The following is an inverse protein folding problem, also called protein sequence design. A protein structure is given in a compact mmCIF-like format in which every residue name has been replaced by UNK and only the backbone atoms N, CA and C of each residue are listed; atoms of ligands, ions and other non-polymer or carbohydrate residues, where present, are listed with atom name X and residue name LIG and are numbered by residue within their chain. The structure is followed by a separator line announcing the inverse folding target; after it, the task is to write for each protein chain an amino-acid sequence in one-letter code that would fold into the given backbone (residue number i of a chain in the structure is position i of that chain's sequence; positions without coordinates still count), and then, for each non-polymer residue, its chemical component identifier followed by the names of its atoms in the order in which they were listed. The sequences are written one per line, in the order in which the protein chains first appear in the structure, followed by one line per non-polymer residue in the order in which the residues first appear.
data_IF_118988151162
#
_entry.id   IF_118988151162
#
_cell.length_a   1.000
_cell.length_b   1.000
_cell.length_c   1.000
_cell.angle_alpha   90.00
_cell.angle_beta   90.00
_cell.angle_gamma   90.00
#
_symmetry.space_group_name_H-M   'P 1'
#
loop_
_entity.id
_entity.type
_entity.pdbx_description
1 polymer ?
#
# COMPACT_ATOMS: atom_id res chain seq x y z
N UNK A 1 -29.21 -43.44 -3.02
CA UNK A 1 -29.34 -43.15 -4.80
C UNK A 1 -29.29 -41.37 -5.18
N UNK A 2 -30.07 -40.70 -4.73
CA UNK A 2 -29.71 -39.09 -5.08
C UNK A 2 -28.37 -38.47 -4.47
N UNK A 3 -27.03 -39.13 -4.14
CA UNK A 3 -26.15 -38.49 -3.74
C UNK A 3 -25.05 -39.15 -5.28
N UNK A 4 -25.21 -40.06 -5.82
CA UNK A 4 -24.58 -40.45 -6.82
C UNK A 4 -25.11 -40.03 -8.16
N UNK A 5 -26.03 -39.96 -8.19
CA UNK A 5 -27.30 -38.89 -9.57
C UNK A 5 -26.70 -37.76 -9.45
N UNK A 6 -26.47 -37.29 -7.99
CA UNK A 6 -25.90 -35.78 -8.18
C UNK A 6 -24.70 -35.66 -8.34
N UNK A 7 -23.43 -36.71 -8.30
CA UNK A 7 -22.17 -36.32 -8.42
C UNK A 7 -22.23 -36.80 -9.53
N UNK A 8 -22.79 -38.03 -10.42
CA UNK A 8 -22.62 -38.03 -11.91
C UNK A 8 -23.22 -37.05 -13.05
N UNK A 9 -24.27 -36.15 -12.43
CA UNK A 9 -24.30 -35.23 -13.52
C UNK A 9 -23.31 -34.15 -13.31
N UNK A 10 -23.26 -33.70 -11.82
CA UNK A 10 -21.81 -32.86 -11.60
C UNK A 10 -20.59 -32.95 -12.18
N UNK A 11 -20.24 -34.40 -12.52
CA UNK A 11 -18.78 -34.91 -13.28
C UNK A 11 -19.51 -34.36 -14.95
N UNK A 12 -20.65 -35.05 -15.42
CA UNK A 12 -20.76 -34.66 -17.20
C UNK A 12 -20.79 -33.16 -16.79
N UNK A 13 -21.40 -32.17 -16.45
CA UNK A 13 -21.50 -30.57 -16.67
C UNK A 13 -20.21 -30.28 -16.30
N UNK A 14 -19.50 -30.44 -15.30
CA UNK A 14 -17.47 -30.41 -15.42
C UNK A 14 -16.99 -31.12 -16.56
N UNK A 15 -17.36 -31.86 -17.38
CA UNK A 15 -16.52 -32.22 -18.29
C UNK A 15 -16.79 -31.48 -19.58
N UNK A 16 -17.90 -31.23 -19.71
CA UNK A 16 -18.79 -30.04 -20.79
C UNK A 16 -18.15 -28.85 -20.67
N UNK A 17 -18.01 -28.09 -19.65
CA UNK A 17 -17.36 -27.12 -19.22
C UNK A 17 -16.27 -26.73 -19.53
N UNK A 18 -15.43 -28.52 -19.19
CA UNK A 18 -13.95 -28.12 -19.53
C UNK A 18 -13.62 -28.85 -21.45
N UNK A 19 -14.71 -29.10 -21.84
CA UNK A 19 -14.57 -28.90 -23.17
C UNK A 19 -14.61 -27.46 -24.44
N UNK A 20 -15.32 -27.20 -23.45
CA UNK A 20 -15.85 -25.52 -24.15
C UNK A 20 -15.05 -24.49 -23.43
N UNK A 21 -14.27 -23.88 -23.38
CA UNK A 21 -13.38 -22.86 -23.17
C UNK A 21 -14.18 -21.48 -22.38
N UNK A 22 -15.16 -21.74 -23.53
CA UNK A 22 -16.39 -20.18 -23.56
C UNK A 22 -17.52 -20.67 -22.80
N UNK A 23 -17.78 -21.97 -22.36
CA UNK A 23 -18.79 -22.13 -21.45
C UNK A 23 -19.57 -21.50 -20.93
N UNK A 24 -21.25 -21.03 -20.56
CA UNK A 24 -21.44 -20.48 -20.00
C UNK A 24 -21.24 -20.22 -18.53
N UNK A 25 -20.75 -21.21 -17.83
CA UNK A 25 -20.43 -21.50 -16.61
C UNK A 25 -19.10 -20.88 -16.19
N UNK A 26 -18.16 -21.20 -17.22
CA UNK A 26 -16.28 -20.26 -17.20
C UNK A 26 -16.78 -18.75 -17.05
N UNK A 27 -17.84 -18.79 -17.83
CA UNK A 27 -17.93 -17.34 -18.29
C UNK A 27 -18.45 -16.50 -17.03
N UNK A 28 -19.35 -17.12 -16.68
CA UNK A 28 -19.99 -16.68 -14.97
C UNK A 28 -19.30 -16.71 -13.82
N UNK A 29 -18.36 -17.26 -13.60
CA UNK A 29 -17.04 -17.61 -12.83
C UNK A 29 -16.20 -16.28 -12.93
N UNK A 30 -15.74 -16.58 -14.78
CA UNK A 30 -14.58 -15.17 -14.52
C UNK A 30 -15.48 -13.73 -14.61
N UNK A 31 -16.88 -13.40 -14.93
CA UNK A 31 -17.69 -12.50 -14.35
C UNK A 31 -18.05 -12.26 -12.73
N UNK A 32 -17.81 -13.50 -11.74
CA UNK A 32 -17.20 -13.03 -10.49
C UNK A 32 -16.05 -12.69 -10.46
N UNK A 33 -15.19 -13.54 -10.74
CA UNK A 33 -14.04 -13.07 -10.91
C UNK A 33 -13.26 -11.29 -10.86
N UNK A 34 -13.97 -11.29 -11.99
CA UNK A 34 -14.16 -9.44 -12.67
C UNK A 34 -14.44 -8.68 -11.79
N UNK A 35 -15.57 -9.27 -10.91
CA UNK A 35 -16.33 -8.49 -10.02
C UNK A 35 -15.58 -7.87 -8.71
N UNK A 36 -15.01 -9.41 -8.20
CA UNK A 36 -14.09 -9.30 -7.18
C UNK A 36 -12.57 -8.23 -7.39
N UNK A 37 -12.28 -8.67 -8.70
CA UNK A 37 -11.20 -7.83 -8.87
C UNK A 37 -11.66 -6.14 -9.01
N UNK A 38 -12.39 -5.93 -9.61
CA UNK A 38 -12.82 -4.01 -9.45
C UNK A 38 -13.37 -3.95 -7.84
N UNK A 39 -14.12 -4.82 -7.04
CA UNK A 39 -13.89 -4.55 -5.44
C UNK A 39 -12.53 -4.46 -4.74
N UNK A 40 -11.36 -5.23 -5.12
CA UNK A 40 -10.56 -5.40 -4.39
C UNK A 40 -9.04 -3.52 -5.64
N UNK A 41 -9.58 -3.41 -6.57
CA UNK A 41 -9.20 -2.13 -7.49
C UNK A 41 -9.64 -1.02 -6.40
N UNK A 42 -10.71 -1.16 -6.34
CA UNK A 42 -11.41 0.42 -5.59
C UNK A 42 -10.87 0.28 -4.12
N UNK A 43 -10.49 -0.77 -3.31
CA UNK A 43 -9.64 -0.64 -2.13
C UNK A 43 -8.55 -0.68 -2.43
N UNK A 44 -8.13 -0.95 -3.30
CA UNK A 44 -6.40 -0.59 -3.46
C UNK A 44 -5.79 0.75 -3.96
N UNK A 45 -6.90 1.64 -5.26
CA UNK A 45 -6.72 2.81 -5.42
C UNK A 45 -7.55 3.85 -4.80
N UNK A 46 -8.49 3.58 -4.10
CA UNK A 46 -9.09 4.61 -3.71
C UNK A 46 -10.16 5.24 -3.92
N UNK A 47 -10.61 5.02 -5.29
CA UNK A 47 -11.12 5.35 -6.59
C UNK A 47 -12.28 5.49 -6.50
N UNK A 48 -12.81 6.93 -6.97
CA UNK A 48 -14.42 6.70 -6.65
C UNK A 48 -15.29 5.77 -6.88
N UNK A 49 -16.76 5.16 -6.92
CA UNK A 49 -17.45 4.63 -7.70
C UNK A 49 -17.39 4.74 -8.63
N UNK A 50 -18.18 6.12 -9.39
CA UNK A 50 -18.72 6.61 -10.31
C UNK A 50 -17.30 7.23 -11.02
N UNK A 51 -16.12 7.36 -11.12
CA UNK A 51 -14.76 7.38 -11.98
C UNK A 51 -14.52 5.39 -12.46
N UNK A 52 -14.33 4.86 -10.92
CA UNK A 52 -14.09 3.45 -11.71
C UNK A 52 -14.97 2.94 -12.64
N UNK A 53 -16.45 2.99 -12.80
CA UNK A 53 -17.72 2.85 -13.66
C UNK A 53 -16.90 2.86 -14.82
N UNK A 54 -16.96 4.43 -15.36
CA UNK A 54 -16.50 5.02 -16.31
C UNK A 54 -14.86 4.80 -17.15
N UNK A 55 -14.40 4.18 -15.92
CA UNK A 55 -12.57 3.61 -16.72
C UNK A 55 -12.86 3.29 -17.83
N UNK A 56 -12.24 3.56 -18.87
CA UNK A 56 -12.17 3.09 -20.43
C UNK A 56 -11.10 2.18 -20.16
N UNK A 57 -11.03 1.08 -21.25
CA UNK A 57 -9.92 0.32 -21.83
C UNK A 57 -9.04 0.71 -23.02
N UNK A 58 -7.98 0.53 -22.62
CA UNK A 58 -7.06 1.10 -23.69
C UNK A 58 -5.73 0.35 -23.81
N UNK A 59 -5.28 0.16 -25.00
CA UNK A 59 -3.97 -0.89 -25.33
C UNK A 59 -2.66 -0.32 -24.34
N UNK A 60 -2.47 0.69 -24.24
CA UNK A 60 -1.67 1.36 -23.62
C UNK A 60 -1.72 1.39 -22.30
N UNK A 61 -2.39 1.04 -21.68
CA UNK A 61 -2.94 0.06 -20.20
C UNK A 61 -2.23 -1.16 -20.50
N UNK A 62 -1.68 -1.87 -21.36
CA UNK A 62 -1.60 -3.32 -21.39
C UNK A 62 0.29 -2.78 -21.36
N UNK A 63 0.51 -2.20 -22.30
CA UNK A 63 2.08 -1.55 -22.41
C UNK A 63 2.44 -0.60 -21.82
N UNK A 64 1.81 0.48 -20.87
CA UNK A 64 2.25 0.82 -19.44
C UNK A 64 2.67 -0.17 -18.54
N UNK A 65 2.23 -1.30 -18.54
CA UNK A 65 2.56 -2.32 -17.45
C UNK A 65 4.29 -3.36 -17.70
N UNK A 66 4.21 -2.99 -19.01
CA UNK A 66 5.33 -4.26 -19.33
C UNK A 66 6.79 -2.85 -19.59
N UNK A 67 6.74 -1.60 -19.35
CA UNK A 67 7.51 -0.74 -19.10
C UNK A 67 7.91 -0.86 -17.96
N UNK A 68 9.01 -1.47 -17.60
CA UNK A 68 9.94 -1.91 -15.58
C UNK A 68 10.84 -0.49 -15.75
N UNK A 69 10.20 0.55 -15.80
CA UNK A 69 10.79 1.22 -15.50
C UNK A 69 11.68 1.12 -13.80
N UNK A 70 12.68 0.85 -13.51
CA UNK A 70 13.55 0.84 -12.84
C UNK A 70 13.47 2.02 -11.74
N UNK A 71 12.83 2.16 -10.67
CA UNK A 71 12.58 2.96 -9.41
C UNK A 71 12.33 2.50 -8.30
N UNK A 72 12.82 2.30 -7.41
CA UNK A 72 12.20 1.98 -5.94
C UNK A 72 11.30 2.37 -5.35
N UNK A 73 9.81 2.35 -6.08
CA UNK A 73 8.90 2.87 -5.34
C UNK A 73 7.75 1.99 -4.92
N UNK A 74 7.15 1.95 -3.64
CA UNK A 74 6.51 0.79 -3.01
C UNK A 74 4.99 0.88 -3.81
N UNK A 75 5.34 2.31 -4.29
CA UNK A 75 3.64 2.50 -4.95
C UNK A 75 4.00 2.52 -6.77
N UNK A 76 3.00 2.03 -7.83
CA UNK A 76 3.53 2.32 -8.79
C UNK A 76 2.26 3.51 -9.43
N UNK A 77 2.47 4.56 -10.34
CA UNK A 77 1.49 5.89 -10.82
C UNK A 77 1.21 4.78 -12.12
N UNK A 78 0.45 4.30 -12.68
CA UNK A 78 0.03 3.99 -13.71
C UNK A 78 -0.89 5.58 -14.00
N UNK A 79 -0.53 5.72 -15.64
CA UNK A 79 -0.69 6.55 -16.69
C UNK A 79 -1.06 6.20 -18.19
N UNK A 80 -2.29 6.59 -18.67
CA UNK A 80 -2.73 6.05 -19.96
C UNK A 80 -3.96 7.07 -20.48
N UNK A 81 -4.14 7.04 -21.87
CA UNK A 81 -5.52 7.00 -22.60
C UNK A 81 -5.89 6.60 -22.81
N UNK A 82 -7.28 7.11 -22.60
CA UNK A 82 -8.51 6.00 -23.03
C UNK A 82 -9.64 7.16 -23.15
N UNK A 83 -10.38 7.08 -24.39
CA UNK A 83 -11.40 7.87 -24.72
C UNK A 83 -11.34 9.61 -25.13
N UNK A 84 -9.94 9.72 -25.32
CA UNK A 84 -9.80 11.56 -25.24
C UNK A 84 -8.96 12.08 -24.15
N UNK A 85 -8.95 11.39 -22.94
CA UNK A 85 -8.99 11.88 -21.15
C UNK A 85 -7.76 10.79 -20.67
N UNK A 86 -6.80 11.64 -20.50
CA UNK A 86 -6.05 10.88 -19.72
C UNK A 86 -6.55 10.44 -18.50
N UNK A 87 -6.05 9.00 -17.98
CA UNK A 87 -6.70 8.23 -16.71
C UNK A 87 -5.45 7.89 -15.41
N UNK A 88 -5.35 8.11 -14.75
CA UNK A 88 -4.44 8.22 -13.92
C UNK A 88 -4.66 7.21 -12.70
N UNK A 89 -3.54 6.20 -12.21
CA UNK A 89 -3.99 5.74 -11.35
C UNK A 89 -2.73 5.69 -10.23
N UNK A 90 -2.79 4.92 -8.71
CA UNK A 90 -1.59 4.29 -8.10
C UNK A 90 -2.22 3.37 -7.37
N UNK A 91 -1.35 1.98 -7.72
CA UNK A 91 -1.26 0.58 -7.14
C UNK A 91 0.15 0.62 -6.17
N UNK A 92 0.13 -0.22 -5.56
CA UNK A 92 1.30 -1.01 -5.22
C UNK A 92 1.77 -1.83 -5.83
N UNK A 93 2.95 -2.08 -5.33
CA UNK A 93 3.76 -3.43 -6.35
C UNK A 93 3.18 -4.50 -6.21
N UNK A 94 2.68 -5.18 -4.98
CA UNK A 94 2.00 -6.71 -4.95
C UNK A 94 0.89 -6.50 -5.56
N UNK A 95 0.14 -5.62 -5.85
CA UNK A 95 -1.24 -5.63 -6.88
C UNK A 95 -1.02 -5.61 -8.24
N UNK A 96 0.29 -4.90 -8.79
CA UNK A 96 0.45 -5.62 -9.90
C UNK A 96 0.01 -6.84 -10.99
N UNK A 97 0.53 -7.86 -10.21
CA UNK A 97 0.19 -9.44 -10.73
C UNK A 97 -1.15 -9.69 -10.86
N UNK A 98 -1.93 -8.93 -9.91
CA UNK A 98 -3.63 -9.06 -9.79
C UNK A 98 -4.07 -8.47 -10.61
N UNK A 99 -3.65 -7.57 -11.13
CA UNK A 99 -4.41 -6.36 -12.35
C UNK A 99 -3.55 -6.59 -13.66
N UNK A 100 -2.81 -7.66 -13.64
CA UNK A 100 -1.87 -8.34 -15.14
C UNK A 100 -3.09 -9.53 -15.19
N UNK A 101 -3.34 -10.18 -14.22
CA UNK A 101 -4.67 -11.72 -14.56
C UNK A 101 -5.77 -10.66 -14.64
N UNK A 102 -6.33 -9.88 -14.07
CA UNK A 102 -7.33 -8.88 -14.61
C UNK A 102 -7.56 -8.64 -15.92
N UNK A 103 -6.13 -8.12 -16.40
CA UNK A 103 -6.20 -7.84 -18.08
C UNK A 103 -6.45 -8.70 -19.25
N UNK A 104 -5.79 -10.51 -18.39
CA UNK A 104 -5.92 -11.32 -19.30
C UNK A 104 -7.43 -11.87 -19.25
N UNK A 105 -8.05 -11.59 -17.90
CA UNK A 105 -9.67 -12.16 -17.85
C UNK A 105 -10.45 -11.64 -18.85
N UNK A 106 -10.02 -10.05 -18.89
CA UNK A 106 -10.81 -9.20 -19.45
C UNK A 106 -10.60 -9.59 -21.15
N UNK A 107 -9.41 -10.02 -20.92
CA UNK A 107 -9.30 -9.96 -22.92
C UNK A 107 -10.54 -11.63 -23.28
N UNK A 108 -10.12 -12.58 -21.88
CA UNK A 108 -11.04 -13.66 -22.15
C UNK A 108 -12.83 -13.34 -21.98
N UNK A 109 -13.11 -12.60 -21.67
CA UNK A 109 -14.36 -11.83 -21.63
C UNK A 109 -15.24 -11.36 -22.78
N UNK A 110 -14.04 -10.71 -23.35
CA UNK A 110 -14.51 -9.43 -24.13
C UNK A 110 -14.11 -9.90 -26.00
N UNK A 111 -13.20 -11.48 -25.56
CA UNK A 111 -12.82 -11.78 -27.24
C UNK A 111 -12.52 -10.71 -27.94
N UNK A 112 -13.12 -11.01 -29.51
CA UNK A 112 -13.06 -9.77 -30.06
C UNK A 112 -14.78 -9.28 -30.29
N UNK A 113 -14.82 -8.41 -29.15
CA UNK A 113 -15.85 -7.71 -29.09
C UNK A 113 -15.25 -6.17 -29.18
N UNK A 114 -15.92 -5.62 -29.69
CA UNK A 114 -15.41 -3.89 -29.48
C UNK A 114 -16.29 -3.29 -28.48
N UNK A 115 -14.83 -3.22 -26.58
CA UNK A 115 -15.80 -2.64 -25.73
C UNK A 115 -14.70 -1.70 -25.04
N UNK A 116 -15.14 -0.62 -25.01
CA UNK A 116 -14.31 0.27 -24.53
C UNK A 116 -14.49 0.57 -23.05
N UNK A 117 -15.44 0.17 -22.35
CA UNK A 117 -15.09 -0.50 -20.40
C UNK A 117 -13.72 -0.80 -20.12
N UNK A 118 -12.87 -0.52 -19.37
CA UNK A 118 -12.14 -1.31 -18.95
C UNK A 118 -12.89 -2.48 -17.95
N UNK A 119 -13.70 -2.15 -17.26
CA UNK A 119 -14.42 -3.11 -15.82
C UNK A 119 -15.81 -4.05 -16.55
N UNK A 120 -14.93 -5.31 -17.08
CA UNK A 120 -16.42 -5.64 -17.62
C UNK A 120 -17.22 -7.36 -16.86
N UNK A 121 -18.25 -7.54 -17.21
CA UNK A 121 -19.02 -8.65 -16.40
C UNK A 121 -20.10 -8.91 -17.69
N UNK A 122 -20.28 -11.04 -17.28
CA UNK A 122 -21.30 -11.09 -17.99
C UNK A 122 -22.75 -10.84 -17.27
N UNK A 123 -23.58 -10.65 -17.74
CA UNK A 123 -24.69 -9.80 -17.43
C UNK A 123 -25.86 -11.21 -17.05
N UNK A 124 -26.65 -10.96 -16.06
CA UNK A 124 -27.64 -12.05 -15.18
C UNK A 124 -29.27 -11.21 -15.37
N UNK A 125 -29.69 -12.13 -15.45
CA UNK A 125 -30.99 -12.51 -15.30
C UNK A 125 -31.75 -11.70 -17.07
N UNK A 126 -31.59 -10.44 -17.09
CA UNK A 126 -31.99 -9.37 -17.90
C UNK A 126 -31.89 -9.46 -19.44
N UNK A 127 -30.73 -10.27 -19.79
CA UNK A 127 -29.91 -10.53 -21.05
C UNK A 127 -28.56 -11.60 -20.64
N UNK A 128 -29.44 -12.59 -20.42
CA UNK A 128 -28.33 -13.89 -20.12
C UNK A 128 -27.03 -13.64 -21.24
N UNK A 129 -25.56 -13.77 -20.98
CA UNK A 129 -24.97 -13.98 -21.63
C UNK A 129 -24.14 -12.89 -22.47
N UNK A 130 -24.67 -11.64 -22.49
CA UNK A 130 -23.98 -10.12 -22.85
C UNK A 130 -23.03 -9.70 -21.70
N UNK A 131 -22.49 -9.67 -22.68
CA UNK A 131 -21.04 -8.41 -22.32
C UNK A 131 -21.88 -7.28 -21.60
N UNK A 132 -21.45 -6.86 -20.63
CA UNK A 132 -21.98 -5.58 -19.85
C UNK A 132 -20.71 -4.87 -18.63
N UNK A 133 -20.84 -3.51 -18.48
CA UNK A 133 -19.94 -2.56 -17.55
C UNK A 133 -20.69 -3.12 -16.10
N UNK A 134 -19.75 -3.24 -15.47
CA UNK A 134 -20.09 -2.98 -14.23
C UNK A 134 -21.07 -1.58 -13.19
N UNK A 135 -22.49 -2.14 -12.95
CA UNK A 135 -23.69 -1.21 -11.99
C UNK A 135 -23.43 -0.20 -10.95
N UNK A 136 -23.72 0.42 -10.48
CA UNK A 136 -23.38 0.99 -9.22
C UNK A 136 -23.74 0.01 -8.05
N UNK A 137 -24.85 -1.33 -8.14
CA UNK A 137 -25.18 -2.00 -7.19
C UNK A 137 -23.91 -3.23 -7.59
N UNK A 138 -22.67 -2.96 -8.37
CA UNK A 138 -22.05 -3.81 -8.34
C UNK A 138 -21.73 -5.14 -6.71
N UNK A 139 -21.03 -3.98 -5.95
CA UNK A 139 -20.89 -4.84 -4.82
C UNK A 139 -21.45 -5.49 -4.03
N UNK A 140 -23.08 -4.77 -3.92
CA UNK A 140 -24.25 -5.56 -3.08
C UNK A 140 -24.59 -6.53 -3.80
N UNK A 141 -24.20 -6.97 -4.99
CA UNK A 141 -24.63 -8.31 -6.00
C UNK A 141 -23.42 -8.72 -5.87
N UNK A 142 -22.31 -8.65 -5.89
CA UNK A 142 -21.21 -9.57 -5.59
C UNK A 142 -21.03 -9.77 -3.95
N UNK A 143 -21.84 -9.34 -3.14
CA UNK A 143 -22.22 -9.63 -1.73
C UNK A 143 -23.05 -10.84 -1.77
N UNK A 144 -24.27 -10.65 -2.27
CA UNK A 144 -25.23 -11.78 -2.62
C UNK A 144 -24.83 -12.77 -2.53
N UNK A 145 -24.10 -12.76 -4.09
CA UNK A 145 -23.59 -13.66 -4.82
C UNK A 145 -22.41 -14.62 -4.08
N UNK A 146 -21.44 -13.81 -3.16
CA UNK A 146 -20.71 -14.57 -2.20
C UNK A 146 -21.41 -15.46 -1.14
N UNK A 147 -22.43 -15.24 -0.32
CA UNK A 147 -23.48 -15.42 0.05
C UNK A 147 -24.18 -16.89 -0.41
N UNK A 148 -24.55 -16.81 -1.68
CA UNK A 148 -24.55 -17.95 -2.18
C UNK A 148 -24.05 -19.18 -2.20
N UNK A 149 -22.65 -19.00 -1.99
CA UNK A 149 -21.80 -19.72 -1.68
C UNK A 149 -21.14 -19.95 -0.55
N UNK A 150 -21.70 -19.81 0.24
CA UNK A 150 -21.22 -19.77 1.92
C UNK A 150 -20.14 -18.79 2.18
N UNK A 151 -19.66 -17.90 1.53
CA UNK A 151 -18.75 -16.94 2.29
C UNK A 151 -19.22 -15.21 2.60
N UNK A 152 -19.57 -15.38 3.76
CA UNK A 152 -20.36 -14.43 4.59
C UNK A 152 -18.98 -13.17 4.48
N UNK A 153 -18.86 -12.17 3.77
CA UNK A 153 -18.52 -10.82 4.34
C UNK A 153 -19.13 -9.84 4.86
N UNK A 154 -18.34 -8.92 5.80
CA UNK A 154 -19.19 -7.70 6.13
C UNK A 154 -19.05 -6.87 4.88
N UNK A 155 -20.83 -6.40 4.64
CA UNK A 155 -20.78 -5.25 3.72
C UNK A 155 -20.53 -3.94 3.73
N UNK A 156 -19.40 -4.08 3.11
CA UNK A 156 -18.21 -2.82 2.95
C UNK A 156 -19.02 -1.86 1.21
N UNK A 157 -18.74 -0.84 1.03
CA UNK A 157 -20.07 0.07 0.40
C UNK A 157 -18.31 0.63 -0.55
N UNK A 158 -18.48 1.23 -2.10
CA UNK A 158 -17.63 2.05 -1.73
C UNK A 158 -16.83 2.99 -1.35
N UNK A 159 -17.66 3.78 -0.55
CA UNK A 159 -17.59 5.75 -0.27
C UNK A 159 -16.70 4.67 1.51
N UNK A 160 -16.91 3.19 1.78
CA UNK A 160 -15.99 3.27 2.72
C UNK A 160 -15.23 2.35 2.98
N UNK A 161 -14.58 1.56 1.87
CA UNK A 161 -13.14 1.32 1.38
C UNK A 161 -12.52 3.06 0.85
N UNK A 162 -13.08 3.52 0.09
CA UNK A 162 -12.27 4.87 -0.15
C UNK A 162 -11.99 5.21 1.45
N UNK A 163 -13.18 5.57 2.22
CA UNK A 163 -12.22 6.41 3.40
C UNK A 163 -11.34 5.72 4.19
N UNK A 164 -11.57 4.35 4.34
CA UNK A 164 -10.13 3.17 5.06
C UNK A 164 -9.06 3.47 4.09
N UNK A 165 -8.91 3.49 2.75
CA UNK A 165 -8.01 3.61 2.17
C UNK A 165 -7.51 5.01 1.75
N UNK A 166 -8.17 6.48 2.49
CA UNK A 166 -7.36 7.66 2.77
C UNK A 166 -6.93 7.66 4.16
N UNK A 167 -8.03 6.74 5.01
CA UNK A 167 -7.40 6.60 6.52
C UNK A 167 -6.06 6.27 6.82
N UNK A 168 -5.67 4.70 6.17
CA UNK A 168 -4.63 4.06 5.88
C UNK A 168 -3.71 4.98 4.98
N UNK A 169 -3.75 5.46 4.35
CA UNK A 169 -2.68 6.45 3.57
C UNK A 169 -2.25 7.68 4.39
N UNK A 170 -3.19 8.09 4.58
CA UNK A 170 -2.83 9.81 5.88
C UNK A 170 -1.75 8.82 7.45
N UNK A 171 -2.21 7.74 7.70
CA UNK A 171 -1.58 7.51 9.10
C UNK A 171 -0.48 6.32 8.52
N UNK A 172 -0.30 5.70 7.43
CA UNK A 172 1.28 5.62 6.67
C UNK A 172 1.94 6.28 6.20
N UNK A 173 1.52 7.66 5.24
CA UNK A 173 2.59 7.59 4.52
C UNK A 173 2.56 9.35 4.91
N UNK A 174 1.59 10.00 5.54
CA UNK A 174 1.26 11.45 5.61
C UNK A 174 0.12 12.11 4.63
N UNK A 175 0.20 13.22 5.02
CA UNK A 175 -0.79 14.41 4.22
C UNK A 175 -0.71 14.34 2.68
N UNK A 176 0.45 14.42 2.56
CA UNK A 176 0.90 14.97 0.81
C UNK A 176 1.30 13.78 0.17
N UNK A 177 1.73 12.84 0.38
CA UNK A 177 1.69 11.24 -0.10
C UNK A 177 0.25 10.48 -0.43
N UNK A 178 -0.91 10.78 1.00
CA UNK A 178 -1.76 10.67 0.68
C UNK A 178 -2.59 11.41 -0.45
N UNK A 179 -3.10 12.57 -0.70
CA UNK A 179 -3.39 13.27 -1.60
C UNK A 179 -2.97 12.85 -3.00
N UNK A 180 -1.96 12.16 -3.11
CA UNK A 180 -0.87 11.83 -4.48
C UNK A 180 -1.69 10.59 -4.37
N UNK A 181 -1.83 9.65 -3.61
CA UNK A 181 -2.27 8.35 -3.98
C UNK A 181 -3.80 8.11 -3.92
N UNK A 182 -4.21 8.84 -3.76
CA UNK A 182 -6.05 9.01 -3.66
C UNK A 182 -6.53 9.95 -4.46
N UNK A 183 -5.24 10.46 -5.47
CA UNK A 183 -5.41 11.11 -6.73
C UNK A 183 -6.32 12.49 -6.50
N UNK A 184 -6.25 13.17 -5.04
CA UNK A 184 -6.90 14.37 -5.19
C UNK A 184 -6.15 15.71 -5.52
N UNK A 185 -6.24 16.96 -6.41
CA UNK A 185 -5.28 18.48 -6.02
C UNK A 185 -5.12 18.23 -4.61
N UNK A 186 -3.61 18.85 -4.30
CA UNK A 186 -3.06 19.02 -2.92
C UNK A 186 -4.12 19.89 -2.14
N UNK A 187 -4.73 21.07 -3.05
CA UNK A 187 -5.95 22.01 -2.37
C UNK A 187 -7.23 21.24 -1.93
N UNK A 188 -7.84 20.08 -3.06
CA UNK A 188 -9.01 19.00 -1.93
C UNK A 188 -8.22 18.29 -1.11
N UNK A 189 -7.55 17.78 -1.06
CA UNK A 189 -6.70 17.05 0.43
C UNK A 189 -6.90 17.55 1.42
N UNK A 190 -6.26 19.36 1.10
CA UNK A 190 -6.18 20.30 2.23
C UNK A 190 -7.70 20.62 2.29
N UNK A 191 -8.87 21.16 1.63
CA UNK A 191 -10.03 21.27 1.99
C UNK A 191 -10.57 20.08 2.66
N UNK A 192 -10.77 18.83 2.72
CA UNK A 192 -11.06 17.97 3.85
C UNK A 192 -10.37 17.87 5.09
N UNK A 193 -9.45 18.91 5.29
CA UNK A 193 -8.79 18.87 6.44
C UNK A 193 -8.98 20.77 6.88
N UNK A 194 -9.74 21.13 5.95
CA UNK A 194 -10.07 22.64 6.30
C UNK A 194 -11.78 23.13 7.04
N UNK A 195 -11.64 22.52 8.10
CA UNK A 195 -12.45 22.67 9.06
C UNK A 195 -11.91 24.12 9.76
N UNK A 196 -10.65 24.34 9.94
CA UNK A 196 -10.06 24.69 10.04
C UNK A 196 -9.45 26.31 9.69
N UNK A 197 -9.37 27.70 10.01
CA UNK A 197 -9.05 28.97 8.98
C UNK A 197 -7.49 28.57 8.78
N UNK A 198 -7.65 29.27 7.34
CA UNK A 198 -5.97 29.76 7.38
C UNK A 198 -4.57 29.90 7.94
N UNK A 199 -4.78 31.09 8.87
CA UNK A 199 -4.08 31.27 9.92
C UNK A 199 -3.57 29.78 10.62
N UNK A 200 -4.18 29.35 10.39
CA UNK A 200 -4.05 27.77 11.44
C UNK A 200 -2.93 26.92 10.67
N UNK A 201 -2.92 27.01 9.74
CA UNK A 201 -2.61 26.22 8.63
C UNK A 201 -0.80 26.51 8.09
N UNK A 202 -0.35 27.86 7.72
CA UNK A 202 0.66 28.25 7.94
C UNK A 202 1.55 28.30 9.01
N UNK A 203 0.93 28.38 10.34
CA UNK A 203 1.54 27.86 11.97
C UNK A 203 2.21 26.53 11.43
N UNK A 204 0.89 25.34 11.41
CA UNK A 204 1.04 23.70 11.33
C UNK A 204 2.62 23.37 10.60
N UNK A 205 2.00 24.42 8.99
CA UNK A 205 3.53 24.01 7.92
C UNK A 205 4.65 24.37 8.64
N UNK A 206 4.59 25.63 8.89
CA UNK A 206 5.90 26.33 9.83
C UNK A 206 6.48 25.22 10.95
N UNK A 207 5.63 24.69 11.50
CA UNK A 207 5.94 23.38 12.74
C UNK A 207 6.18 21.87 12.47
N UNK A 208 5.90 22.04 10.96
CA UNK A 208 6.55 20.66 10.34
C UNK A 208 7.51 20.86 9.91
N UNK A 209 7.84 21.50 9.35
CA UNK A 209 9.43 21.76 8.30
C UNK A 209 9.94 22.30 9.79
N UNK A 210 10.07 22.95 10.58
CA UNK A 210 10.53 23.45 11.95
C UNK A 210 11.02 21.64 12.60
N UNK A 211 10.04 20.78 12.85
CA UNK A 211 10.02 19.83 13.42
C UNK A 211 11.13 18.90 12.77
N UNK A 212 11.11 19.06 11.07
CA UNK A 212 11.82 18.05 10.30
C UNK A 212 13.56 18.58 10.12
N UNK A 213 14.02 20.05 10.45
CA UNK A 213 14.83 20.77 10.53
C UNK A 213 15.48 20.22 11.98
N UNK A 214 14.53 20.90 13.20
CA UNK A 214 15.00 19.85 14.59
C UNK A 214 15.85 18.40 14.43
N UNK A 215 15.01 17.60 13.41
CA UNK A 215 15.02 16.16 13.77
C UNK A 215 16.06 15.83 12.98
N UNK A 216 16.55 16.38 11.82
CA UNK A 216 17.70 15.82 10.88
C UNK A 216 19.32 16.65 11.37
N UNK A 217 20.26 16.31 11.83
CA UNK A 217 21.24 17.47 12.01
C UNK A 217 22.01 17.53 11.33
N UNK A 218 23.43 18.61 11.26
CA UNK A 218 24.02 18.36 9.82
C UNK A 218 25.48 18.47 11.22
N UNK A 219 26.22 17.45 9.83
CA UNK A 219 27.48 16.58 10.71
C UNK A 219 28.11 17.78 11.83
N UNK A 220 28.11 16.90 13.00
CA UNK A 220 29.17 17.65 14.16
C UNK A 220 28.72 18.50 14.86
N UNK A 221 27.35 18.62 14.45
CA UNK A 221 26.36 19.62 14.87
C UNK A 221 25.65 19.32 16.39
N UNK A 222 26.43 18.16 17.13
CA UNK A 222 26.04 17.76 18.73
C UNK A 222 25.38 18.87 19.65
N UNK A 223 23.76 19.05 19.65
CA UNK A 223 23.78 19.78 21.02
C UNK A 223 24.54 19.08 22.45
N UNK A 224 24.96 19.97 22.99
CA UNK A 224 25.89 19.18 24.15
C UNK A 224 24.69 18.13 25.10
N UNK A 225 25.31 17.48 25.81
CA UNK A 225 24.50 16.19 26.54
C UNK A 225 24.28 15.51 25.72
N UNK A 226 24.36 14.85 24.24
CA UNK A 226 23.58 14.10 23.44
C UNK A 226 24.41 12.73 23.56
N UNK A 227 23.49 11.84 23.56
CA UNK A 227 23.90 10.33 23.72
C UNK A 227 23.16 9.75 21.95
N UNK A 228 24.60 8.37 22.11
CA UNK A 228 24.31 7.78 20.45
C UNK A 228 23.04 6.69 21.30
N UNK A 229 22.10 6.57 20.45
CA UNK A 229 21.24 5.47 20.13
C UNK A 229 21.12 4.55 19.14
N UNK A 230 20.48 3.57 18.95
CA UNK A 230 20.71 2.15 18.37
C UNK A 230 20.10 2.44 16.56
N UNK A 231 19.43 4.41 16.77
CA UNK A 231 18.57 4.58 15.32
C UNK A 231 19.63 5.62 15.07
N UNK A 232 20.18 6.52 15.83
CA UNK A 232 20.51 7.79 15.49
C UNK A 232 21.67 8.48 17.09
N UNK A 233 20.78 9.46 17.16
CA UNK A 233 21.07 10.09 18.99
C UNK A 233 19.46 10.48 19.71
N UNK A 234 19.80 11.30 20.90
CA UNK A 234 18.83 11.38 21.74
C UNK A 234 19.45 12.85 22.59
N UNK A 235 19.03 13.75 22.67
CA UNK A 235 19.08 15.11 23.59
C UNK A 235 18.86 15.15 24.69
N UNK A 236 17.82 14.21 25.40
CA UNK A 236 17.06 14.27 26.38
C UNK A 236 16.61 12.48 27.07
N UNK A 237 17.78 12.15 27.48
CA UNK A 237 17.50 10.77 27.99
C UNK A 237 16.31 10.53 29.37
N UNK A 238 15.96 9.80 29.24
CA UNK A 238 14.41 9.43 30.31
C UNK A 238 13.64 10.80 30.39
N UNK A 239 13.48 11.40 29.10
CA UNK A 239 12.63 12.11 29.44
C UNK A 239 11.67 12.31 27.76
N UNK A 240 11.33 10.72 27.16
CA UNK A 240 10.50 10.88 25.96
C UNK A 240 9.10 11.70 26.27
N UNK A 241 9.04 11.86 25.15
CA UNK A 241 7.58 13.50 24.79
C UNK A 241 7.47 12.68 23.32
N UNK A 242 6.49 12.47 23.01
CA UNK A 242 5.59 11.98 21.95
C UNK A 242 5.91 13.68 20.75
N UNK A 243 6.39 13.31 19.46
CA UNK A 243 6.79 14.11 18.61
C UNK A 243 5.40 14.60 18.50
N UNK A 244 4.28 13.99 17.91
CA UNK A 244 3.12 14.68 17.88
C UNK A 244 2.05 14.29 18.78
N UNK A 245 1.01 14.86 18.63
CA UNK A 245 -0.31 14.71 19.58
C UNK A 245 -0.83 13.09 19.47
N UNK A 246 -0.33 12.83 18.27
CA UNK A 246 -1.04 11.69 18.01
C UNK A 246 0.21 10.40 17.54
N UNK A 247 1.01 9.38 18.41
CA UNK A 247 2.19 8.70 17.74
C UNK A 247 1.39 7.52 17.45
N UNK A 248 2.19 6.39 16.45
CA UNK A 248 1.67 5.29 16.10
C UNK A 248 2.23 3.75 17.63
N UNK A 249 3.33 4.91 17.48
CA UNK A 249 4.22 3.93 18.78
C UNK A 249 4.33 4.89 20.02
N UNK A 250 4.17 4.75 21.49
CA UNK A 250 4.74 5.30 22.22
C UNK A 250 5.69 5.49 22.53
N UNK A 251 6.32 6.79 22.37
CA UNK A 251 7.94 6.72 23.20
C UNK A 251 8.67 6.29 24.23
N UNK A 252 8.84 5.11 24.34
CA UNK A 252 9.85 4.82 25.56
C UNK A 252 11.30 4.72 25.48
N UNK A 253 11.99 5.05 26.20
CA UNK A 253 13.81 4.92 26.54
C UNK A 253 13.86 3.00 26.51
N UNK A 254 13.60 2.26 26.24
CA UNK A 254 13.89 1.23 26.45
C UNK A 254 13.85 0.77 25.06
N UNK A 255 12.90 0.82 24.43
CA UNK A 255 12.31 0.36 22.98
C UNK A 255 13.16 0.84 21.79
N UNK A 256 14.02 0.76 21.10
CA UNK A 256 14.92 0.93 19.60
C UNK A 256 13.84 1.64 18.88
N UNK A 257 12.61 0.87 18.94
CA UNK A 257 11.70 1.63 17.88
C UNK A 257 10.92 2.84 18.61
N UNK A 258 10.67 2.99 20.01
CA UNK A 258 9.92 4.07 20.39
C UNK A 258 10.96 5.26 20.58
N UNK A 259 12.23 5.34 20.24
CA UNK A 259 12.92 6.72 20.10
C UNK A 259 12.71 7.23 19.08
N UNK A 260 12.33 6.55 17.61
CA UNK A 260 11.92 7.03 16.00
C UNK A 260 10.54 8.02 16.39
N UNK A 261 10.12 7.84 17.38
CA UNK A 261 8.91 8.55 17.62
C UNK A 261 9.01 9.97 18.67
N UNK A 262 10.14 10.00 19.30
CA UNK A 262 10.28 10.53 20.26
C UNK A 262 11.09 11.98 20.09
N UNK A 263 10.15 13.41 20.65
CA UNK A 263 10.45 14.51 20.76
C UNK A 263 12.48 14.77 20.32
N UNK A 264 12.83 13.94 21.37
CA UNK A 264 14.09 13.52 21.90
C UNK A 264 14.84 13.43 20.63
N UNK A 265 14.44 12.88 20.04
CA UNK A 265 15.10 12.19 18.92
C UNK A 265 16.11 13.01 17.67
N UNK A 266 17.69 12.47 17.52
CA UNK A 266 17.97 13.42 16.30
C UNK A 266 18.54 12.35 15.49
N UNK A 267 18.57 12.29 14.34
CA UNK A 267 19.91 11.84 13.42
C UNK A 267 20.19 12.59 12.64
N UNK A 268 21.85 12.47 12.45
CA UNK A 268 23.03 13.79 11.48
C UNK A 268 22.42 12.81 10.31
N UNK A 269 23.00 13.71 9.38
CA UNK A 269 23.13 13.36 8.12
C UNK A 269 24.64 12.65 7.77
N UNK A 270 25.08 11.75 8.53
CA UNK A 270 26.64 10.93 8.37
C UNK A 270 26.03 9.59 7.89
N UNK A 271 27.28 8.77 7.57
CA UNK A 271 27.29 7.37 7.28
C UNK A 271 27.12 6.70 8.55
N UNK A 272 27.20 6.98 9.85
CA UNK A 272 26.85 6.37 11.07
C UNK A 272 25.43 6.03 11.05
N UNK A 273 24.79 7.15 11.19
CA UNK A 273 23.47 7.44 11.73
C UNK A 273 22.71 6.52 10.17
N UNK A 274 22.99 6.93 9.16
CA UNK A 274 22.05 6.41 8.17
C UNK A 274 22.26 4.74 8.26
N UNK A 275 23.82 4.49 8.08
CA UNK A 275 23.49 2.66 8.99
C UNK A 275 22.77 2.88 10.32
N UNK A 276 22.54 3.09 10.88
CA UNK A 276 21.92 2.73 12.05
C UNK A 276 20.36 2.61 11.56
N UNK A 277 19.63 3.05 10.84
CA UNK A 277 18.24 3.30 10.33
C UNK A 277 18.05 1.92 9.36
N UNK A 278 19.50 1.69 8.29
CA UNK A 278 19.34 0.90 7.37
C UNK A 278 19.20 -0.44 8.31
N UNK A 279 20.22 -0.79 8.99
CA UNK A 279 20.33 -1.73 10.28
C UNK A 279 18.78 -1.86 11.02
N UNK A 280 18.15 -0.68 11.33
CA UNK A 280 16.65 -1.28 12.46
C UNK A 280 15.85 -1.46 10.96
N UNK A 281 15.88 -1.23 9.73
CA UNK A 281 14.54 -1.45 8.91
C UNK A 281 15.32 -2.86 8.42
N UNK A 282 16.09 -3.18 8.52
CA UNK A 282 17.00 -5.05 8.09
C UNK A 282 16.00 -5.65 9.11
N UNK A 283 16.65 -5.50 10.48
CA UNK A 283 16.14 -6.11 10.94
C UNK A 283 14.37 -6.59 11.29
N UNK A 284 13.93 -5.45 11.41
CA UNK A 284 12.19 -4.86 11.64
C UNK A 284 12.13 -5.61 10.46
N UNK A 285 12.19 -5.68 9.06
CA UNK A 285 11.52 -7.00 8.01
C UNK A 285 11.94 -8.25 8.05
N UNK A 286 12.98 -8.69 9.35
CA UNK A 286 13.18 -9.80 9.33
C UNK A 286 12.03 -10.59 10.08
N UNK A 287 12.19 -9.82 11.48
CA UNK A 287 10.61 -10.12 12.61
C UNK A 287 9.62 -10.25 12.19
N UNK A 288 9.33 -9.24 11.21
CA UNK A 288 7.94 -8.97 10.50
C UNK A 288 6.92 -10.05 10.00
N UNK A 289 8.19 -10.50 9.08
CA UNK A 289 7.77 -11.93 8.38
C UNK A 289 7.20 -12.90 9.03
N UNK A 290 6.93 -12.55 10.67
CA UNK A 290 6.73 -13.62 11.46
C UNK A 290 5.15 -12.91 12.20
N UNK A 291 4.88 -12.30 11.79
CA UNK A 291 3.11 -11.49 12.39
C UNK A 291 2.01 -12.13 12.30
N UNK A 292 1.36 -12.37 13.53
CA UNK A 292 0.21 -13.30 13.25
C UNK A 292 -0.84 -12.97 12.27
N UNK A 293 -0.97 -11.27 12.19
CA UNK A 293 -1.79 -10.40 11.01
C UNK A 293 -1.45 -9.35 10.41
N UNK A 294 -1.92 -9.21 9.46
CA UNK A 294 -1.37 -7.74 8.57
C UNK A 294 -1.65 -6.77 9.89
N UNK A 295 -2.94 -6.95 10.48
CA UNK A 295 -3.07 -5.43 11.61
C UNK A 295 -2.25 -5.63 12.31
N UNK A 296 -1.60 -6.57 13.18
CA UNK A 296 -0.71 -6.29 14.52
C UNK A 296 0.62 -5.76 13.44
N UNK A 297 0.94 -6.33 11.94
CA UNK A 297 2.29 -6.24 11.22
C UNK A 297 2.29 -4.69 11.70
N UNK A 298 1.02 -4.01 10.58
CA UNK A 298 1.18 -2.80 10.24
C UNK A 298 0.69 -1.86 11.29
N UNK A 299 0.63 -2.27 12.79
CA UNK A 299 0.66 -1.70 13.82
C UNK A 299 1.99 -1.33 14.04
N UNK A 300 3.01 -2.23 14.10
CA UNK A 300 3.58 -2.64 15.26
C UNK A 300 5.18 -2.11 14.24
N UNK A 301 5.52 -2.80 13.13
CA UNK A 301 6.72 -2.72 12.18
C UNK A 301 6.54 -1.94 11.52
N UNK A 302 5.43 -2.22 10.67
CA UNK A 302 4.89 -1.03 9.36
C UNK A 302 5.20 0.63 9.60
N UNK A 303 4.49 0.73 11.09
CA UNK A 303 4.98 2.42 11.67
C UNK A 303 6.16 2.79 11.59
N UNK A 304 7.28 1.49 12.20
CA UNK A 304 8.57 1.67 12.29
C UNK A 304 9.66 1.65 10.60
N UNK A 305 9.20 1.20 10.02
CA UNK A 305 9.40 0.99 8.86
C UNK A 305 9.30 2.13 8.10
N UNK A 306 8.08 2.73 8.28
CA UNK A 306 7.66 3.75 7.35
C UNK A 306 8.57 5.43 7.92
N UNK A 307 8.90 5.05 9.34
CA UNK A 307 9.29 6.45 10.11
C UNK A 307 10.75 6.33 9.55
N UNK A 308 11.23 5.04 9.61
CA UNK A 308 12.56 5.15 8.78
C UNK A 308 12.74 5.46 7.72
N UNK A 309 12.19 4.79 6.66
CA UNK A 309 12.12 4.97 5.42
C UNK A 309 12.23 6.79 5.35
N UNK A 310 11.06 7.45 5.79
CA UNK A 310 10.90 8.66 5.90
C UNK A 310 12.25 9.83 6.32
N UNK A 311 12.81 9.07 7.61
CA UNK A 311 14.30 9.78 7.44
C UNK A 311 15.15 9.61 6.62
N UNK A 312 15.41 8.38 6.03
CA UNK A 312 16.60 7.90 5.02
C UNK A 312 15.81 9.25 3.86
N UNK A 313 14.90 9.08 2.96
CA UNK A 313 14.05 9.74 2.27
C UNK A 313 14.50 11.51 3.05
N UNK A 314 14.96 11.77 3.72
CA UNK A 314 15.00 13.35 4.43
C UNK A 314 16.61 13.28 4.18
N UNK A 315 17.19 12.02 4.44
CA UNK A 315 18.70 12.29 3.88
C UNK A 315 19.07 11.96 2.86
N UNK A 316 18.50 11.45 2.06
CA UNK A 316 18.83 10.93 0.60
C UNK A 316 18.97 12.65 -0.59
N UNK A 317 17.89 13.56 0.35
CA UNK A 317 17.79 15.12 -0.05
C UNK A 317 19.16 15.70 0.15
N UNK A 318 20.20 15.63 1.51
CA UNK A 318 21.33 16.08 1.29
C UNK A 318 22.50 15.56 0.62
N UNK A 319 22.33 13.90 0.76
CA UNK A 319 23.46 12.88 0.26
C UNK A 319 22.86 12.12 -0.19
N UNK A 320 22.58 11.97 -2.03
CA UNK A 320 21.77 10.81 -2.51
C UNK A 320 23.07 9.57 -2.35
N UNK A 321 23.67 10.24 -2.79
CA UNK A 321 25.39 8.71 -3.12
C UNK A 321 25.46 8.26 -1.80
N UNK A 322 25.68 8.79 -0.87
CA UNK A 322 26.44 8.09 0.63
C UNK A 322 25.33 7.37 0.76
N UNK A 323 23.56 8.06 0.85
CA UNK A 323 22.79 6.84 1.27
C UNK A 323 22.49 5.32 0.72
N UNK A 324 22.74 5.72 -0.74
CA UNK A 324 22.42 4.55 -1.81
C UNK A 324 23.31 3.62 -1.70
N UNK A 325 25.30 4.08 -1.31
CA UNK A 325 26.10 3.27 -1.16
C UNK A 325 25.81 2.29 -0.19
N UNK A 326 25.16 3.07 1.11
CA UNK A 326 25.04 2.12 2.72
C UNK A 326 24.16 1.42 2.60
N UNK A 327 23.25 1.96 1.70
CA UNK A 327 21.71 0.80 1.68
C UNK A 327 22.42 0.03 0.80
N UNK A 328 23.42 -0.38 -0.53
CA UNK A 328 23.50 -1.21 -0.62
C UNK A 328 24.45 -2.43 0.21
N UNK A 329 25.29 -1.54 0.92
CA UNK A 329 26.19 -2.30 1.94
C UNK A 329 25.08 -3.05 2.74
N UNK A 330 24.34 -2.24 3.73
CA UNK A 330 23.42 -3.12 4.25
C UNK A 330 22.41 -3.92 4.07
N UNK A 331 21.45 -3.64 3.03
CA UNK A 331 21.03 -4.53 2.49
C UNK A 331 21.03 -5.54 1.63
N UNK A 332 22.54 -5.27 0.49
CA UNK A 332 23.01 -6.77 -0.27
C UNK A 332 24.01 -7.39 0.34
N UNK A 333 25.05 -6.81 0.89
CA UNK A 333 26.42 -6.88 1.79
C UNK A 333 25.95 -7.78 2.88
N UNK A 334 24.78 -7.48 3.27
CA UNK A 334 24.85 -7.60 4.68
C UNK A 334 25.75 -7.09 5.96
N UNK A 335 26.50 -6.20 5.73
CA UNK A 335 27.17 -5.28 6.66
C UNK A 335 26.49 -4.43 7.91
N UNK A 336 25.80 -4.86 8.77
CA UNK A 336 25.16 -4.16 9.88
C UNK A 336 26.59 -3.46 10.63
N UNK A 337 25.58 -2.22 11.64
CA UNK A 337 26.90 -1.91 12.62
C UNK A 337 26.64 -2.70 13.95
N UNK A 338 27.31 -2.81 14.66
CA UNK A 338 28.01 -3.18 15.74
C UNK A 338 26.83 -4.07 16.54
N UNK A 339 25.68 -2.65 16.92
CA UNK A 339 24.55 -2.90 18.02
C UNK A 339 23.56 -3.54 16.57
N UNK A 340 23.38 -3.12 15.89
CA UNK A 340 22.16 -4.08 14.77
C UNK A 340 22.54 -5.88 14.74
N UNK A 341 24.12 -5.99 14.12
CA UNK A 341 24.90 -7.27 14.24
C UNK A 341 24.61 -7.58 14.94
N UNK A 342 25.07 -7.61 16.36
CA UNK A 342 24.58 -8.07 17.69
C UNK A 342 23.24 -8.51 18.06
N UNK A 343 22.16 -7.65 17.40
CA UNK A 343 20.81 -7.27 17.91
C UNK A 343 20.09 -8.84 16.72
N UNK A 344 20.83 -8.81 15.80
CA UNK A 344 20.36 -9.79 14.38
C UNK A 344 20.84 -11.47 14.81
N UNK A 345 22.50 -11.43 15.76
CA UNK A 345 22.67 -12.57 16.03
C UNK A 345 21.56 -13.09 17.03
N UNK A 346 20.96 -12.67 18.49
CA UNK A 346 20.16 -12.40 19.16
C UNK A 346 19.17 -12.96 18.55
N UNK A 347 18.66 -12.93 17.95
CA UNK A 347 17.11 -12.76 16.84
C UNK A 347 17.44 -14.36 16.04
N UNK A 348 18.67 -14.57 15.83
CA UNK A 348 18.93 -15.93 15.81
C UNK A 348 18.95 -16.70 16.23
N UNK A 349 19.20 -16.67 17.10
CA UNK A 349 19.70 -17.42 18.77
C UNK A 349 18.17 -17.51 19.58
N UNK A 350 17.54 -16.90 19.68
CA UNK A 350 15.78 -16.95 19.66
C UNK A 350 15.26 -17.57 18.21
N UNK A 351 15.20 -17.78 17.68
CA UNK A 351 14.92 -18.51 16.57
C UNK A 351 13.81 -17.67 15.78
N UNK A 352 13.92 -16.40 15.80
CA UNK A 352 13.01 -15.44 15.34
C UNK A 352 13.46 -14.66 14.43
N UNK A 353 14.73 -14.36 13.90
CA UNK A 353 15.62 -14.46 12.51
C UNK A 353 15.16 -15.84 11.33
#
# INVERSE_FOLDING_TARGET
MRVRRIAGLTAKNLAAANADAQSPIRRSHASIAASCFAALFLAETGINLAQLLAMKWSPELATSLKDASVARQKFREIKYRAGGRDVTFTVSLGFMPKLRAYLALREYLVQDAEWDVLFVVVGHYAQPRRLTGLSTQFLERLYSRLDTLGMVLPRIGARQWRAAKQDWAMSNHGPVIAARLMGHSLETALRSYSNGTDAAHKAEMGAFLASVEKTVLGPGNDPAGSIGSAVGICIGFHKPAPIAASVTVQPDCRSTEGCLFCDQYRVHADAADIRKLLGCRHCVRLVGGRADSIEQYDRSFGAVLRRVDFLLDELRRRDATMVDQIEHDVDIEGNLDAFWSAKLDQLYELGVA
#
